data_IF_833519797304
#
_entry.id   IF_833519797304
#
_cell.length_a   1.000
_cell.length_b   1.000
_cell.length_c   1.000
_cell.angle_alpha   90.00
_cell.angle_beta   90.00
_cell.angle_gamma   90.00
#
_symmetry.space_group_name_H-M   'P 1'
#
loop_
_entity.id
_entity.type
_entity.pdbx_description
1 polymer ?
#
# COMPACT_ATOMS: atom_id res chain seq x y z
N UNK A 1 30.63 -7.89 79.29
CA UNK A 1 29.30 -8.26 78.28
C UNK A 1 28.88 -6.76 77.76
N UNK A 2 28.53 -6.24 77.04
CA UNK A 2 28.26 -4.72 76.53
C UNK A 2 26.70 -5.20 75.64
N UNK A 3 25.99 -4.55 76.13
CA UNK A 3 24.77 -4.79 75.17
C UNK A 3 25.01 -3.21 74.56
N UNK A 4 25.18 -3.11 73.21
CA UNK A 4 24.72 -2.24 72.18
C UNK A 4 23.06 -2.02 71.62
N UNK A 5 22.36 -0.97 73.01
CA UNK A 5 21.36 -0.80 72.30
C UNK A 5 21.50 0.15 70.94
N UNK A 6 20.56 -0.44 70.41
CA UNK A 6 20.50 0.30 68.52
C UNK A 6 18.98 1.13 68.59
N UNK A 7 19.21 2.17 68.62
CA UNK A 7 17.78 2.97 68.85
C UNK A 7 16.45 3.00 67.68
N UNK A 8 15.62 2.91 68.19
CA UNK A 8 14.52 2.40 66.94
C UNK A 8 14.64 3.60 65.81
N UNK A 9 15.18 4.65 66.24
CA UNK A 9 15.16 5.75 64.74
C UNK A 9 16.42 5.31 64.08
N UNK A 10 17.25 4.42 64.19
CA UNK A 10 18.38 4.24 62.98
C UNK A 10 17.86 2.77 62.72
N UNK A 11 16.86 1.82 62.90
CA UNK A 11 16.35 0.76 61.86
C UNK A 11 15.01 1.56 61.05
N UNK A 12 14.38 2.23 61.53
CA UNK A 12 13.49 3.63 60.69
C UNK A 12 14.21 4.03 59.16
N UNK A 13 15.18 4.59 59.27
CA UNK A 13 15.58 5.27 58.45
C UNK A 13 16.69 4.12 57.25
N UNK A 14 16.52 3.01 57.56
CA UNK A 14 17.37 1.83 56.96
C UNK A 14 16.64 0.95 56.32
N UNK A 15 15.42 1.12 56.50
CA UNK A 15 13.69 0.32 56.12
C UNK A 15 13.30 1.69 55.48
N UNK A 16 13.25 2.51 55.43
CA UNK A 16 12.84 3.86 54.20
C UNK A 16 13.68 3.77 53.05
N UNK A 17 15.02 3.58 53.26
CA UNK A 17 16.43 3.74 52.06
C UNK A 17 16.39 2.15 50.93
N UNK A 18 15.64 1.24 51.72
CA UNK A 18 15.82 -0.15 51.36
C UNK A 18 14.58 0.06 50.21
N UNK A 19 13.54 0.68 50.79
CA UNK A 19 12.12 0.76 49.51
C UNK A 19 11.81 1.63 48.49
N UNK A 20 12.95 2.32 48.23
CA UNK A 20 13.08 3.50 47.11
C UNK A 20 13.87 2.76 46.01
N UNK A 21 14.52 1.70 46.04
CA UNK A 21 15.26 1.09 44.95
C UNK A 21 14.50 0.06 44.14
N UNK A 22 13.56 -0.41 44.86
CA UNK A 22 12.65 -1.39 44.36
C UNK A 22 11.51 -0.66 43.07
N UNK A 23 11.40 0.33 43.10
CA UNK A 23 10.47 1.21 42.42
C UNK A 23 11.10 1.16 40.60
N UNK A 24 12.33 1.56 40.67
CA UNK A 24 12.90 2.00 39.55
C UNK A 24 13.13 0.70 38.36
N UNK A 25 12.83 -0.80 39.15
CA UNK A 25 12.45 -1.29 38.29
C UNK A 25 11.67 -1.99 36.97
N UNK A 26 10.45 -1.24 37.24
CA UNK A 26 9.17 -1.57 36.63
C UNK A 26 9.25 -1.04 35.84
N UNK A 27 10.10 -0.16 34.22
CA UNK A 27 10.14 0.31 33.46
C UNK A 27 11.02 -0.69 32.27
N UNK A 28 10.26 -2.12 32.90
CA UNK A 28 10.49 -2.76 31.49
C UNK A 28 10.24 -2.47 29.96
N UNK A 29 10.84 -1.82 29.34
CA UNK A 29 10.30 -1.59 28.23
C UNK A 29 9.86 -2.44 27.21
N UNK A 30 8.39 -2.62 26.89
CA UNK A 30 7.95 -3.41 25.57
C UNK A 30 8.65 -3.43 24.48
N UNK A 31 9.47 -3.98 24.48
CA UNK A 31 10.47 -3.94 23.09
C UNK A 31 8.58 -4.49 21.74
N UNK A 32 8.46 -3.25 21.46
CA UNK A 32 7.02 -3.72 20.78
C UNK A 32 8.36 -4.28 19.14
N UNK A 33 7.62 -5.60 18.69
CA UNK A 33 8.02 -5.95 17.37
C UNK A 33 8.52 -5.37 16.34
N UNK A 34 9.89 -5.02 15.85
CA UNK A 34 10.43 -4.13 14.85
C UNK A 34 9.63 -4.44 13.99
N UNK A 35 9.71 -5.97 13.58
CA UNK A 35 8.77 -6.55 12.48
C UNK A 35 7.84 -6.00 12.35
N UNK A 36 6.58 -5.42 13.18
CA UNK A 36 5.50 -5.18 12.29
C UNK A 36 5.84 -3.58 11.94
N UNK A 37 6.60 -2.61 12.36
CA UNK A 37 7.26 -1.44 11.56
C UNK A 37 7.92 -1.59 9.97
N UNK A 38 8.63 -2.60 9.93
CA UNK A 38 9.28 -2.97 8.96
C UNK A 38 8.17 -3.44 7.40
N UNK A 39 6.90 -4.50 8.17
CA UNK A 39 6.09 -4.87 7.38
C UNK A 39 5.27 -3.70 7.00
N UNK A 40 5.20 -2.67 7.81
CA UNK A 40 4.17 -1.82 7.43
C UNK A 40 4.81 -0.51 6.64
N UNK A 41 5.82 -0.16 6.76
CA UNK A 41 6.73 0.55 5.65
C UNK A 41 6.90 0.23 3.97
N UNK A 42 7.13 -1.20 3.51
CA UNK A 42 6.81 -1.69 2.39
C UNK A 42 5.90 -1.13 1.94
N UNK A 43 4.73 -0.82 2.25
CA UNK A 43 3.06 -0.51 1.80
C UNK A 43 2.59 0.35 1.40
N UNK A 44 3.80 1.24 1.65
CA UNK A 44 3.24 3.01 1.72
C UNK A 44 3.75 3.99 0.69
N UNK A 45 3.37 3.37 -0.61
CA UNK A 45 2.99 4.65 -1.64
C UNK A 45 1.55 5.21 -1.39
N UNK A 46 1.39 5.81 -0.89
CA UNK A 46 -0.07 6.81 -1.04
C UNK A 46 -0.97 5.80 -1.11
N UNK A 47 -0.95 4.77 -1.92
CA UNK A 47 -2.03 3.74 -2.77
C UNK A 47 -1.30 2.41 -2.35
N UNK A 48 -2.41 1.31 -2.29
CA UNK A 48 -1.50 -0.18 -2.18
C UNK A 48 -0.48 -0.46 -3.44
N UNK A 49 0.37 -0.88 -3.10
CA UNK A 49 1.81 -0.71 -3.78
C UNK A 49 1.18 -2.27 -4.91
N UNK A 50 0.81 -3.43 -4.46
CA UNK A 50 0.45 -4.53 -5.29
C UNK A 50 -0.14 -3.90 -6.22
N UNK A 51 -1.57 -3.35 -6.03
CA UNK A 51 -2.37 -2.70 -6.94
C UNK A 51 -2.05 -1.55 -7.86
N UNK A 52 -0.83 -1.08 -7.35
CA UNK A 52 0.22 0.12 -8.52
C UNK A 52 0.97 -0.93 -9.16
N UNK A 53 1.87 -1.79 -8.97
CA UNK A 53 2.47 -2.25 -9.85
C UNK A 53 1.77 -3.44 -10.77
N UNK A 54 0.61 -4.12 -10.32
CA UNK A 54 -0.47 -4.67 -11.65
C UNK A 54 -0.69 -3.80 -12.94
N UNK A 55 -1.33 -2.62 -12.03
CA UNK A 55 -2.30 -1.68 -12.68
C UNK A 55 -0.92 -1.12 -14.14
N UNK A 56 0.31 -0.96 -13.74
CA UNK A 56 1.59 -0.77 -14.57
C UNK A 56 1.88 -1.53 -15.59
N UNK A 57 1.52 -2.99 -15.14
CA UNK A 57 2.50 -4.09 -15.44
C UNK A 57 0.91 -4.34 -16.54
N UNK A 58 -0.60 -4.54 -16.50
CA UNK A 58 -1.67 -4.45 -17.25
C UNK A 58 -1.60 -3.17 -18.43
N UNK A 59 -1.69 -2.34 -18.09
CA UNK A 59 -1.40 -0.97 -19.13
C UNK A 59 -0.25 -0.53 -19.85
N UNK A 60 1.47 -1.67 -19.84
CA UNK A 60 2.23 -1.03 -20.31
C UNK A 60 2.83 -1.29 -21.44
N UNK A 61 1.75 -2.41 -23.03
CA UNK A 61 1.32 -2.06 -23.60
C UNK A 61 1.08 -0.43 -24.59
N UNK A 62 0.43 0.17 -23.91
CA UNK A 62 0.36 1.87 -24.34
C UNK A 62 1.37 2.57 -23.77
N UNK A 63 1.96 3.68 -24.10
CA UNK A 63 2.56 4.30 -23.59
C UNK A 63 1.81 5.50 -22.58
N UNK A 64 2.79 5.85 -21.20
CA UNK A 64 2.02 6.37 -20.41
C UNK A 64 2.31 8.00 -20.65
N UNK A 65 1.32 8.67 -20.64
CA UNK A 65 1.18 9.88 -20.34
C UNK A 65 1.32 10.24 -19.00
N UNK A 66 1.00 9.57 -18.00
CA UNK A 66 1.23 10.57 -16.39
C UNK A 66 1.14 9.06 -15.33
N UNK A 67 2.12 9.11 -14.51
CA UNK A 67 2.11 8.18 -13.63
C UNK A 67 2.37 8.45 -12.09
N UNK A 68 1.40 9.11 -11.24
CA UNK A 68 1.47 9.65 -9.52
C UNK A 68 1.16 8.63 -9.07
N UNK A 69 2.10 7.61 -8.03
CA UNK A 69 2.15 6.90 -7.37
C UNK A 69 1.49 7.52 -6.12
N UNK A 70 1.46 8.72 -5.53
CA UNK A 70 0.78 9.34 -4.70
C UNK A 70 -0.34 9.50 -4.67
N UNK A 71 -0.84 9.63 -6.15
CA UNK A 71 -2.16 10.22 -6.12
C UNK A 71 -3.18 9.18 -6.35
N UNK A 72 -2.34 7.72 -6.83
CA UNK A 72 -3.06 6.54 -7.21
C UNK A 72 -3.45 6.67 -8.66
N UNK A 73 -2.95 7.43 -9.53
CA UNK A 73 -3.15 7.75 -10.96
C UNK A 73 -2.70 7.31 -11.97
N UNK A 74 -3.05 6.37 -12.89
CA UNK A 74 -2.20 6.33 -14.14
C UNK A 74 -2.81 6.58 -15.11
N UNK A 75 -2.31 6.70 -16.60
CA UNK A 75 -3.18 7.51 -17.46
C UNK A 75 -1.96 7.20 -18.76
N UNK A 76 -2.67 6.40 -19.77
CA UNK A 76 -2.03 5.90 -20.62
C UNK A 76 -1.96 7.22 -22.01
N UNK A 77 -1.68 7.21 -22.89
CA UNK A 77 -1.73 7.88 -23.80
C UNK A 77 -2.43 7.53 -24.90
N UNK A 78 -3.28 7.58 -25.89
CA UNK A 78 -3.59 6.96 -27.33
C UNK A 78 -3.10 5.60 -27.77
N UNK A 79 -3.34 4.76 -27.36
CA UNK A 79 -2.76 3.70 -28.50
C UNK A 79 -3.54 2.71 -28.82
N UNK A 80 -3.15 2.66 -30.93
CA UNK A 80 -3.51 2.02 -31.88
C UNK A 80 -3.09 0.56 -31.70
N UNK A 81 -3.81 -0.91 -31.94
CA UNK A 81 -3.71 -1.83 -32.23
C UNK A 81 -2.49 -1.97 -33.60
N UNK A 82 -1.40 -1.91 -33.84
CA UNK A 82 -1.01 -2.31 -34.95
C UNK A 82 -1.50 -3.36 -36.23
N UNK A 83 -2.41 -4.41 -35.53
CA UNK A 83 -3.49 -5.14 -36.38
C UNK A 83 -4.94 -4.48 -36.45
N UNK A 84 -5.14 -2.87 -35.99
CA UNK A 84 -6.46 -2.74 -36.30
C UNK A 84 -6.18 -0.78 -36.01
N UNK A 85 -5.35 -0.39 -36.65
CA UNK A 85 -5.08 1.68 -36.68
C UNK A 85 -6.33 2.13 -37.11
N UNK A 86 -7.46 1.49 -37.68
CA UNK A 86 -8.05 3.02 -37.16
C UNK A 86 -9.31 2.53 -35.80
N UNK A 87 -8.51 2.24 -35.50
CA UNK A 87 -9.06 2.19 -33.62
C UNK A 87 -8.04 2.36 -32.59
N UNK A 88 -8.26 3.22 -31.95
CA UNK A 88 -7.45 3.87 -30.47
C UNK A 88 -8.26 3.87 -29.47
N UNK A 89 -6.98 3.72 -28.01
CA UNK A 89 -7.68 3.59 -26.75
C UNK A 89 -6.76 4.06 -25.69
N UNK A 90 -7.81 5.13 -25.00
CA UNK A 90 -6.96 5.40 -24.09
C UNK A 90 -7.29 5.16 -22.56
N UNK A 91 -6.58 4.83 -21.66
CA UNK A 91 -6.80 4.44 -19.84
C UNK A 91 -6.65 5.09 -19.16
N UNK A 92 -7.57 5.59 -17.87
CA UNK A 92 -6.86 6.12 -16.47
C UNK A 92 -7.06 4.67 -16.00
N UNK A 93 -6.31 4.24 -15.19
CA UNK A 93 -6.48 3.61 -13.76
C UNK A 93 -6.23 4.69 -12.38
N UNK A 94 -7.18 3.97 -11.65
CA UNK A 94 -7.52 5.33 -10.10
C UNK A 94 -7.17 4.23 -9.20
N UNK A 95 -6.11 4.28 -8.40
CA UNK A 95 -6.32 3.53 -7.08
C UNK A 95 -6.65 4.32 -6.07
N UNK A 96 -7.67 3.91 -5.21
CA UNK A 96 -8.74 5.06 -3.99
C UNK A 96 -8.27 4.63 -3.10
N UNK A 97 -7.05 3.28 -1.99
CA UNK A 97 -7.03 2.83 -1.24
C UNK A 97 -5.46 2.26 -1.15
N UNK A 98 -5.26 2.35 -0.36
CA UNK A 98 -4.19 1.05 0.62
C UNK A 98 -4.64 -0.47 0.98
N UNK A 99 -5.49 -0.55 0.76
CA UNK A 99 -6.06 -1.91 1.02
C UNK A 99 -6.74 -2.82 -0.72
N UNK A 100 -6.31 -4.00 -0.55
CA UNK A 100 -5.89 -4.76 -1.92
C UNK A 100 -7.77 -5.41 -1.68
N UNK A 101 -8.78 -3.93 -2.25
CA UNK A 101 -10.16 -4.61 -2.53
C UNK A 101 -10.23 -4.26 -3.99
N UNK A 102 -11.54 -4.71 -3.87
CA UNK A 102 -12.23 -4.21 -5.77
C UNK A 102 -12.60 -2.86 -5.65
N UNK A 103 -13.58 -2.64 -4.87
CA UNK A 103 -13.60 -1.34 -4.91
C UNK A 103 -12.37 -0.34 -4.44
N UNK A 104 -11.14 -0.80 -4.24
CA UNK A 104 -10.11 0.53 -4.07
C UNK A 104 -9.36 0.27 -5.43
N UNK A 105 -10.21 0.07 -6.35
CA UNK A 105 -9.90 0.02 -8.08
C UNK A 105 -10.94 0.87 -8.73
N UNK A 106 -10.43 1.38 -10.01
CA UNK A 106 -11.16 2.41 -11.03
C UNK A 106 -10.50 2.00 -12.34
N UNK A 107 -11.03 1.54 -13.54
CA UNK A 107 -10.74 2.04 -14.65
C UNK A 107 -11.63 2.77 -15.63
N UNK A 108 -11.25 3.68 -15.75
CA UNK A 108 -11.70 3.84 -17.43
C UNK A 108 -11.16 4.29 -18.59
N UNK A 109 -11.79 3.64 -19.93
CA UNK A 109 -11.58 3.71 -20.63
C UNK A 109 -12.10 4.83 -21.51
N UNK A 110 -11.12 5.00 -22.89
CA UNK A 110 -11.77 6.15 -24.13
C UNK A 110 -11.57 5.14 -25.33
N UNK A 111 -12.60 5.06 -26.43
CA UNK A 111 -12.13 4.63 -27.39
C UNK A 111 -12.42 5.29 -28.61
N UNK A 112 -11.41 5.76 -29.77
CA UNK A 112 -11.73 6.25 -30.99
C UNK A 112 -11.61 5.16 -32.15
N UNK A 113 -12.43 6.02 -33.19
CA UNK A 113 -12.36 5.09 -34.53
C UNK A 113 -12.44 6.29 -35.54
N UNK A 114 -11.38 5.64 -36.48
CA UNK A 114 -11.18 6.65 -37.62
C UNK A 114 -12.06 6.47 -38.60
N UNK A 115 -12.27 7.47 -38.78
CA UNK A 115 -13.55 8.17 -39.73
C UNK A 115 -13.14 9.39 -40.70
N UNK A 116 -12.74 9.07 -41.72
CA UNK A 116 -11.75 9.80 -42.97
C UNK A 116 -10.14 10.02 -42.53
N UNK A 117 -10.15 11.61 -42.56
CA UNK A 117 -9.10 12.13 -41.70
C UNK A 117 -9.31 12.46 -40.75
N UNK A 118 -9.97 11.57 -39.67
CA UNK A 118 -10.33 12.24 -38.51
C UNK A 118 -10.66 11.49 -37.21
N UNK A 119 -10.68 11.36 -36.20
CA UNK A 119 -10.97 10.21 -34.84
C UNK A 119 -12.28 11.30 -34.44
N UNK A 120 -13.43 9.93 -34.10
CA UNK A 120 -14.47 10.17 -33.37
C UNK A 120 -14.52 8.87 -32.50
N UNK A 121 -15.08 9.73 -31.28
CA UNK A 121 -15.78 8.98 -29.94
C UNK A 121 -16.48 7.81 -30.14
N UNK A 122 -15.83 6.56 -29.75
CA UNK A 122 -16.58 5.16 -29.83
C UNK A 122 -17.24 4.71 -28.77
N UNK A 123 -17.94 4.06 -28.27
CA UNK A 123 -18.62 3.52 -27.43
C UNK A 123 -17.57 2.61 -26.51
N UNK A 124 -17.30 2.51 -25.53
CA UNK A 124 -16.03 1.44 -24.40
C UNK A 124 -16.99 0.33 -24.08
N UNK A 125 -17.22 -1.07 -24.27
CA UNK A 125 -18.16 -1.64 -23.52
C UNK A 125 -17.65 -1.52 -22.09
N UNK A 126 -18.78 -2.00 -21.24
CA UNK A 126 -19.02 -1.98 -19.84
C UNK A 126 -17.80 -3.27 -19.57
N UNK A 127 -18.08 -4.19 -20.05
CA UNK A 127 -18.03 -5.74 -20.08
C UNK A 127 -16.78 -5.54 -19.94
N UNK A 128 -15.41 -4.76 -20.79
CA UNK A 128 -14.04 -4.31 -21.40
C UNK A 128 -13.65 -3.95 -19.90
N UNK A 129 -14.28 -2.79 -19.40
CA UNK A 129 -13.66 -2.28 -18.44
C UNK A 129 -13.76 -2.86 -17.52
N UNK A 130 -14.32 -3.91 -16.63
CA UNK A 130 -14.59 -4.50 -15.50
C UNK A 130 -13.78 -6.26 -15.86
N UNK A 131 -13.57 -6.30 -16.91
CA UNK A 131 -12.29 -7.42 -17.36
C UNK A 131 -10.71 -6.85 -16.65
N UNK A 132 -10.47 -5.79 -17.64
CA UNK A 132 -9.27 -4.93 -16.82
C UNK A 132 -9.45 -4.68 -15.73
N UNK A 133 -10.16 -4.15 -14.82
CA UNK A 133 -10.17 -4.57 -13.67
C UNK A 133 -9.98 -5.69 -12.64
N UNK A 134 -10.36 -6.66 -13.03
CA UNK A 134 -10.40 -7.98 -12.90
C UNK A 134 -9.07 -8.71 -13.12
N UNK A 135 -8.52 -8.46 -14.26
CA UNK A 135 -7.19 -8.46 -14.63
C UNK A 135 -6.36 -7.95 -13.42
N UNK A 136 -6.22 -6.58 -12.98
CA UNK A 136 -5.10 -6.13 -12.44
C UNK A 136 -5.49 -6.53 -10.92
N UNK A 137 -6.71 -6.78 -10.57
CA UNK A 137 -7.17 -7.50 -9.02
C UNK A 137 -6.37 -9.02 -9.15
N UNK A 138 -6.75 -9.89 -9.84
CA UNK A 138 -5.92 -10.97 -9.83
C UNK A 138 -4.44 -10.95 -9.82
N UNK A 139 -3.92 -10.21 -10.81
CA UNK A 139 -2.74 -9.98 -10.73
C UNK A 139 -2.11 -9.02 -9.28
N UNK A 140 -2.54 -8.26 -9.16
CA UNK A 140 -2.30 -7.74 -8.16
C UNK A 140 -2.36 -8.77 -6.61
N UNK A 141 -2.97 -9.84 -6.46
CA UNK A 141 -3.37 -10.57 -5.33
C UNK A 141 -2.06 -11.84 -5.87
N UNK A 142 -1.79 -11.96 -6.90
CA UNK A 142 -0.65 -13.32 -7.30
C UNK A 142 0.45 -12.68 -6.90
N UNK A 143 0.94 -10.82 -6.82
CA UNK A 143 2.14 -9.72 -6.51
C UNK A 143 2.15 -10.51 -4.73
N UNK A 144 1.19 -10.63 -4.40
CA UNK A 144 0.94 -10.38 -2.67
C UNK A 144 1.46 -11.71 -2.57
N UNK A 145 0.91 -12.99 -2.88
CA UNK A 145 1.02 -13.73 -2.54
C UNK A 145 2.66 -14.45 -2.76
N UNK A 146 3.40 -14.10 -3.88
CA UNK A 146 4.74 -14.48 -4.12
C UNK A 146 5.08 -13.89 -3.43
N UNK A 147 4.79 -12.26 -2.45
CA UNK A 147 5.86 -11.82 -1.48
C UNK A 147 5.69 -12.32 -0.05
N UNK A 148 4.71 -13.21 -0.06
CA UNK A 148 4.60 -13.97 1.66
C UNK A 148 4.98 -14.99 1.80
N UNK A 149 5.31 -15.61 0.46
CA UNK A 149 5.43 -17.26 -0.13
C UNK A 149 7.26 -17.54 0.08
N UNK A 150 8.35 -16.14 -0.23
CA UNK A 150 9.44 -15.72 -0.50
C UNK A 150 9.89 -15.34 1.57
#
# INVERSE_FOLDING_TARGET
MTRLSASPRIIARAALLLGTTAALAACGGRERPVADLAAAQVNTIGVNSYLWRAALETVSFAPLLQADSAGGVIVTDWYANPSNPGERVKMTVTILDTDLRADALRVAASRQVAQGNSWVDAPVQAATVQELEDIILTKAREFRRQTIAG
#
